data_IF_642385650352
#
_entry.id   IF_642385650352
#
_cell.length_a   1.000
_cell.length_b   1.000
_cell.length_c   1.000
_cell.angle_alpha   90.00
_cell.angle_beta   90.00
_cell.angle_gamma   90.00
#
_symmetry.space_group_name_H-M   'P 1'
#
loop_
_entity.id
_entity.type
_entity.pdbx_description
1 polymer ?
#
# COMPACT_ATOMS: atom_id res chain seq x y z
N UNK A 1 -10.73 5.20 -3.26
CA UNK A 1 -11.04 6.34 -4.54
C UNK A 1 -10.25 5.80 -5.77
N UNK A 2 -10.92 6.31 -7.26
CA UNK A 2 -9.93 5.83 -8.13
C UNK A 2 -8.64 5.45 -8.08
N UNK A 3 -8.19 4.51 -8.42
CA UNK A 3 -6.90 4.06 -8.48
C UNK A 3 -6.52 4.88 -9.45
N UNK A 4 -5.10 5.47 -9.12
CA UNK A 4 -4.52 6.30 -9.47
C UNK A 4 -2.86 5.38 -10.60
N UNK A 5 -3.05 5.33 -12.00
CA UNK A 5 -1.97 4.71 -12.56
C UNK A 5 -1.21 6.17 -13.14
N UNK A 6 0.34 6.23 -12.40
CA UNK A 6 1.31 7.12 -12.29
C UNK A 6 2.13 7.17 -13.67
N UNK A 7 2.02 5.93 -14.03
CA UNK A 7 3.04 6.03 -14.89
C UNK A 7 2.44 4.53 -15.63
N UNK A 8 2.58 4.25 -17.02
CA UNK A 8 2.26 3.15 -17.50
C UNK A 8 2.79 1.77 -16.55
N UNK A 9 2.03 1.44 -15.85
CA UNK A 9 1.86 -0.26 -15.64
C UNK A 9 2.38 -0.02 -14.09
N UNK A 10 2.52 1.60 -13.79
CA UNK A 10 2.68 1.55 -12.37
C UNK A 10 1.70 2.48 -11.78
N UNK A 11 0.69 1.58 -10.65
CA UNK A 11 -0.18 2.45 -9.97
C UNK A 11 -0.15 2.85 -8.72
N UNK A 12 -0.67 3.63 -7.64
CA UNK A 12 -0.72 4.02 -6.63
C UNK A 12 -1.73 3.34 -6.13
N UNK A 13 -1.33 2.76 -5.18
CA UNK A 13 -2.05 1.51 -4.29
C UNK A 13 -2.87 1.88 -2.72
N UNK A 14 -1.97 3.12 -2.18
CA UNK A 14 -1.67 3.34 -0.97
C UNK A 14 -3.40 3.91 -0.16
N UNK A 15 -2.86 4.79 0.44
CA UNK A 15 -4.36 5.23 1.72
C UNK A 15 -3.80 6.65 2.00
N UNK A 16 -4.92 7.44 2.20
CA UNK A 16 -4.91 8.28 2.14
C UNK A 16 -5.53 8.76 3.35
N UNK A 17 -4.45 9.25 4.68
CA UNK A 17 -5.36 9.75 6.33
C UNK A 17 -5.71 10.53 6.53
N UNK A 18 -6.73 11.66 6.30
CA UNK A 18 -7.24 12.74 6.14
C UNK A 18 -7.29 13.31 7.87
N UNK A 19 -7.34 11.98 8.79
CA UNK A 19 -7.98 12.47 9.96
C UNK A 19 -6.57 12.34 11.10
N UNK A 20 -5.27 11.55 10.46
CA UNK A 20 -4.56 11.64 11.08
C UNK A 20 -4.18 13.22 11.81
N UNK A 21 -3.29 13.83 12.61
CA UNK A 21 -3.27 15.07 13.55
C UNK A 21 -2.17 14.83 14.14
N UNK A 22 -1.36 13.79 15.29
CA UNK A 22 -0.50 13.46 15.92
C UNK A 22 0.02 12.29 15.34
N UNK A 23 1.13 12.71 13.92
CA UNK A 23 1.76 11.11 13.23
C UNK A 23 3.23 11.44 14.27
N UNK A 24 3.48 10.80 15.06
CA UNK A 24 4.58 9.82 16.01
C UNK A 24 5.62 11.35 16.60
N UNK A 25 4.58 12.15 16.77
CA UNK A 25 4.81 13.69 17.50
C UNK A 25 4.54 14.69 16.55
N UNK A 26 4.79 14.42 15.35
CA UNK A 26 4.55 15.57 14.13
C UNK A 26 2.84 16.19 14.19
N UNK A 27 2.54 17.54 14.61
CA UNK A 27 1.64 17.68 13.89
C UNK A 27 0.88 17.97 12.56
N UNK A 28 0.09 17.08 12.19
CA UNK A 28 -0.17 16.94 10.55
C UNK A 28 -1.98 17.31 10.60
N UNK A 29 -1.97 19.03 10.49
CA UNK A 29 -3.12 19.22 10.09
C UNK A 29 -4.08 19.10 8.64
N UNK A 30 -3.25 18.85 7.62
CA UNK A 30 -3.27 18.52 6.54
C UNK A 30 -3.82 17.05 6.24
N UNK A 31 -3.77 16.05 7.31
CA UNK A 31 -3.43 14.25 7.44
C UNK A 31 -2.05 14.39 6.49
N UNK A 32 -2.28 12.82 6.14
CA UNK A 32 -1.11 12.34 5.43
C UNK A 32 -1.56 11.07 4.68
N UNK A 33 -0.21 11.03 4.03
CA UNK A 33 -0.29 9.41 2.81
C UNK A 33 0.35 8.29 2.72
N UNK A 34 -0.25 7.40 3.56
CA UNK A 34 0.81 6.15 3.22
C UNK A 34 0.83 5.84 1.75
N UNK A 35 1.70 5.71 1.37
CA UNK A 35 2.21 5.80 -0.76
C UNK A 35 2.58 4.41 -0.80
N UNK A 36 1.60 3.43 -1.43
CA UNK A 36 2.20 2.09 -1.85
C UNK A 36 2.42 1.96 -3.16
N UNK A 37 3.16 1.34 -4.14
CA UNK A 37 2.57 1.09 -5.47
C UNK A 37 2.70 -0.64 -5.56
N UNK A 38 1.80 -0.32 -6.77
CA UNK A 38 1.69 -1.90 -7.86
C UNK A 38 2.56 -1.79 -8.77
N UNK A 39 3.50 -2.31 -9.44
CA UNK A 39 3.81 -2.35 -10.50
C UNK A 39 3.54 -3.87 -11.47
N UNK A 40 3.02 -3.52 -12.58
CA UNK A 40 2.93 -4.91 -13.45
C UNK A 40 3.78 -4.97 -14.51
N UNK A 41 4.64 -6.23 -14.44
CA UNK A 41 5.24 -6.37 -14.84
C UNK A 41 5.20 -7.97 -15.18
N UNK A 42 6.13 -8.42 -15.61
CA UNK A 42 6.76 -10.20 -15.74
C UNK A 42 6.60 -10.76 -14.36
N UNK A 43 7.20 -10.35 -13.18
CA UNK A 43 6.84 -9.97 -11.94
C UNK A 43 6.34 -9.02 -11.06
N UNK A 44 4.79 -9.04 -10.82
CA UNK A 44 4.13 -8.33 -10.21
C UNK A 44 4.37 -7.85 -8.73
N UNK A 45 5.03 -6.36 -8.51
CA UNK A 45 5.59 -6.26 -7.36
C UNK A 45 5.06 -4.97 -6.70
N UNK A 46 4.59 -5.59 -5.10
CA UNK A 46 3.99 -4.14 -4.26
C UNK A 46 5.41 -3.48 -3.71
N UNK A 47 5.32 -2.79 -3.75
CA UNK A 47 6.17 -2.05 -2.94
C UNK A 47 5.41 -0.75 -1.66
N UNK A 48 6.22 -1.52 -0.51
CA UNK A 48 5.23 -1.11 1.05
C UNK A 48 3.92 -1.33 1.01
N UNK A 49 4.13 -1.42 2.28
CA UNK A 49 2.25 -1.54 2.73
C UNK A 49 2.01 -0.14 3.41
N UNK A 50 0.81 0.16 3.76
CA UNK A 50 0.26 1.05 5.04
C UNK A 50 -0.16 0.36 6.37
N UNK A 51 -0.50 1.95 7.12
CA UNK A 51 -1.00 1.48 8.12
C UNK A 51 -1.48 0.18 8.66
N UNK A 52 -1.87 -0.12 9.57
CA UNK A 52 -3.23 -1.27 9.85
C UNK A 52 -4.19 -1.06 9.43
N UNK A 53 -4.91 -0.05 10.27
CA UNK A 53 -6.12 0.34 10.13
C UNK A 53 -6.46 0.69 8.66
N UNK A 54 -5.54 1.27 7.42
CA UNK A 54 -6.08 1.75 6.11
C UNK A 54 -5.72 0.45 5.33
N UNK A 55 -5.70 -0.83 5.82
CA UNK A 55 -5.40 -2.23 5.10
C UNK A 55 -6.71 -2.34 4.04
N UNK A 56 -7.77 -1.30 4.39
CA UNK A 56 -8.80 -1.54 3.59
C UNK A 56 -9.00 -1.15 2.46
N UNK A 57 -8.28 0.40 2.38
CA UNK A 57 -7.99 1.13 1.40
C UNK A 57 -7.11 0.36 0.15
N UNK A 58 -5.88 -0.07 0.86
CA UNK A 58 -5.08 -0.91 0.09
C UNK A 58 -5.42 -1.45 -0.75
N UNK A 59 -6.01 -2.98 -0.06
CA UNK A 59 -6.75 -4.44 -0.61
C UNK A 59 -7.64 -3.79 -1.53
N UNK A 60 -8.35 -2.57 -1.54
CA UNK A 60 -9.79 -2.29 -2.44
C UNK A 60 -9.11 -1.84 -3.89
N UNK A 61 -7.85 -0.83 -3.74
CA UNK A 61 -6.95 -0.76 -4.83
C UNK A 61 -6.05 -1.47 -5.29
N UNK A 62 -5.57 -2.42 -4.79
CA UNK A 62 -5.14 -3.84 -5.53
C UNK A 62 -6.15 -4.63 -6.28
N UNK A 63 -7.03 -5.01 -5.86
CA UNK A 63 -8.06 -5.73 -6.16
C UNK A 63 -9.17 -5.51 -7.62
N UNK A 64 -8.81 -3.93 -7.46
CA UNK A 64 -9.19 -3.31 -8.82
C UNK A 64 -8.63 -3.56 -10.02
N UNK A 65 -6.92 -3.71 -9.73
CA UNK A 65 -5.64 -3.93 -10.72
C UNK A 65 -5.73 -5.19 -11.14
N UNK A 66 -5.44 -6.46 -10.39
CA UNK A 66 -5.33 -7.47 -10.62
C UNK A 66 -5.61 -8.20 -8.67
N UNK A 67 -6.12 -9.69 -8.86
CA UNK A 67 -5.81 -10.70 -7.82
C UNK A 67 -4.74 -10.64 -7.23
N UNK A 68 -4.69 -10.08 -5.93
CA UNK A 68 -3.49 -10.30 -4.87
C UNK A 68 -2.73 -11.39 -4.92
N UNK A 69 -3.33 -12.42 -4.85
CA UNK A 69 -2.77 -13.78 -5.31
C UNK A 69 -1.51 -14.13 -6.27
N UNK A 70 -1.71 -12.85 -6.90
CA UNK A 70 -0.79 -12.86 -8.38
C UNK A 70 0.41 -12.07 -7.95
N UNK A 71 0.88 -11.38 -6.85
CA UNK A 71 1.97 -10.75 -6.75
C UNK A 71 2.40 -11.23 -6.64
N UNK A 72 3.72 -11.50 -7.02
CA UNK A 72 4.63 -12.27 -6.81
C UNK A 72 5.80 -11.56 -5.77
N UNK A 73 5.89 -10.36 -5.66
CA UNK A 73 6.63 -9.60 -4.54
C UNK A 73 6.47 -8.74 -3.99
N UNK A 74 7.02 -8.59 -2.51
CA UNK A 74 6.54 -7.49 -1.79
C UNK A 74 7.98 -6.61 -1.52
N UNK A 75 8.37 -6.11 -2.03
CA UNK A 75 9.58 -4.92 -1.44
C UNK A 75 8.84 -4.02 -0.35
N UNK A 76 9.76 -4.44 0.93
CA UNK A 76 9.62 -3.11 1.85
C UNK A 76 10.90 -2.53 1.99
N UNK A 77 10.89 -0.85 1.75
CA UNK A 77 12.00 -0.52 1.65
C UNK A 77 12.06 0.21 3.12
N UNK A 78 10.97 0.30 4.24
CA UNK A 78 11.45 1.07 5.79
C UNK A 78 10.28 0.35 6.63
N UNK A 79 10.72 -0.68 7.80
CA UNK A 79 10.13 -1.69 8.57
C UNK A 79 9.01 -0.60 9.78
N UNK A 80 8.77 0.54 9.77
CA UNK A 80 8.25 0.95 10.64
C UNK A 80 6.56 1.03 10.49
N UNK A 81 5.90 1.06 11.31
CA UNK A 81 4.00 0.59 11.15
C UNK A 81 3.61 0.93 10.20
N UNK A 82 3.60 1.98 10.05
CA UNK A 82 3.00 3.27 9.42
C UNK A 82 3.32 2.14 7.53
N UNK A 83 4.21 1.53 7.00
CA UNK A 83 4.50 1.12 6.05
C UNK A 83 4.55 -0.05 6.24
N UNK A 84 4.79 -1.06 7.15
CA UNK A 84 4.87 -2.03 7.22
C UNK A 84 3.31 -2.57 8.24
N UNK A 85 2.39 -1.67 8.77
CA UNK A 85 1.50 -2.59 9.34
C UNK A 85 0.39 -3.47 8.86
N UNK A 86 0.36 -3.52 7.80
CA UNK A 86 -0.38 -4.48 7.02
C UNK A 86 -0.08 -5.79 6.46
N UNK A 87 1.31 -5.49 6.64
CA UNK A 87 2.18 -6.92 5.97
C UNK A 87 1.96 -7.98 6.43
N UNK A 88 1.44 -8.05 7.50
CA UNK A 88 1.37 -9.85 7.89
C UNK A 88 -0.10 -10.18 7.17
N UNK A 89 -0.88 -9.45 7.00
CA UNK A 89 -2.35 -9.63 6.52
C UNK A 89 -1.98 -9.81 4.90
N UNK A 90 -1.23 -8.71 4.63
CA UNK A 90 -0.90 -8.78 3.24
C UNK A 90 -0.40 -10.30 2.50
N UNK A 91 0.88 -10.74 3.39
CA UNK A 91 1.70 -11.70 3.33
C UNK A 91 0.46 -12.81 3.16
N UNK A 92 -0.43 -13.23 4.27
CA UNK A 92 -1.39 -14.28 4.16
C UNK A 92 -1.97 -14.09 2.83
N UNK A 93 -2.51 -13.14 1.86
CA UNK A 93 -3.37 -12.75 0.71
C UNK A 93 -2.10 -13.50 -0.46
N UNK A 94 -1.20 -12.56 -0.18
CA UNK A 94 -0.42 -12.34 -1.52
C UNK A 94 0.63 -13.87 -1.57
N UNK A 95 1.00 -14.61 -0.98
CA UNK A 95 1.92 -15.58 -0.78
C UNK A 95 2.64 -15.54 -1.54
N UNK A 96 3.70 -14.49 -1.47
CA UNK A 96 5.07 -13.72 -2.55
C UNK A 96 5.84 -15.26 -2.81
N UNK A 97 6.57 -15.21 -3.69
CA UNK A 97 7.42 -16.16 -3.45
C UNK A 97 8.99 -16.20 -3.05
#
# INVERSE_FOLDING_TARGET
MKVCEIKKDIYWVGAVDWNVRDFHGYSTYKGSTYNSFLIMDDKVTLFDTVKKNLKGDLLHHIKTIIDPSKIDYIVVNHVEMDHTGSLPEVMELVKPE
#
